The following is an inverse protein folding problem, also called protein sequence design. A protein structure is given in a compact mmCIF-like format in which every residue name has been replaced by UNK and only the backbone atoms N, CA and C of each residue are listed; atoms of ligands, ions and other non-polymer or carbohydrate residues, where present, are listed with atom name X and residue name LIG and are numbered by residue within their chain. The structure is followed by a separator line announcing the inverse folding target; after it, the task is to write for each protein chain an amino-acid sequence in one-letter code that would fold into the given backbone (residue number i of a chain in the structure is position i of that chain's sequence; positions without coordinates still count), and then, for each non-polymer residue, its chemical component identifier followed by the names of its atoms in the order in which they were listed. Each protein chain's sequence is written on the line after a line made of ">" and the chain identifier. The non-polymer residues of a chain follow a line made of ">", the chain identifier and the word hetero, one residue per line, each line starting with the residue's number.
data_IF_176373351634
#
_entry.id   IF_176373351634
#
_cell.length_a   1.000
_cell.length_b   1.000
_cell.length_c   1.000
_cell.angle_alpha   90.00
_cell.angle_beta   90.00
_cell.angle_gamma   90.00
#
_symmetry.space_group_name_H-M   'P 1'
#
loop_
_entity.id
_entity.type
_entity.pdbx_description
1 polymer ?
#
# COMPACT_ATOMS: atom_id res chain seq x y z
N UNK A 1 -12.63 16.27 -4.13
CA UNK A 1 -13.69 16.30 -3.38
C UNK A 1 -13.59 16.84 -2.11
N UNK A 2 -14.69 17.19 -1.57
CA UNK A 2 -14.65 17.46 -0.32
C UNK A 2 -14.51 15.82 0.92
N UNK A 3 -13.44 15.67 1.64
CA UNK A 3 -13.77 15.18 3.04
C UNK A 3 -14.84 14.82 3.83
N UNK A 4 -15.48 13.93 4.23
CA UNK A 4 -16.68 14.15 5.22
C UNK A 4 -16.36 14.48 5.85
N UNK A 5 -15.10 13.37 6.55
CA UNK A 5 -14.84 13.73 7.84
C UNK A 5 -13.73 14.41 8.49
N UNK A 6 -13.69 15.10 9.16
CA UNK A 6 -12.42 15.65 9.33
C UNK A 6 -11.85 15.67 10.84
N UNK A 7 -10.71 14.41 10.60
CA UNK A 7 -10.06 14.20 11.94
C UNK A 7 -8.59 13.68 11.40
N UNK A 8 -7.45 13.16 12.23
CA UNK A 8 -6.21 12.77 11.35
C UNK A 8 -6.70 11.68 10.23
N UNK A 9 -6.16 11.80 9.63
CA UNK A 9 -5.85 10.22 8.23
C UNK A 9 -5.96 8.69 8.79
N UNK A 10 -5.11 9.15 10.15
CA UNK A 10 -4.99 7.21 11.12
C UNK A 10 -6.63 7.13 11.50
N UNK A 11 -6.97 8.11 12.08
CA UNK A 11 -8.22 8.21 12.53
C UNK A 11 -9.80 7.79 11.06
N UNK A 12 -9.51 8.42 10.12
CA UNK A 12 -9.86 8.27 8.99
C UNK A 12 -10.26 6.60 8.45
N UNK A 13 -8.55 6.33 8.58
CA UNK A 13 -8.18 5.23 8.11
C UNK A 13 -9.18 3.77 8.89
N UNK A 14 -9.62 3.95 10.25
CA UNK A 14 -10.07 2.95 11.19
C UNK A 14 -11.28 3.51 11.35
N UNK A 15 -11.81 4.41 11.00
CA UNK A 15 -13.26 4.69 11.27
C UNK A 15 -13.90 5.42 10.60
N UNK A 16 -14.22 4.88 9.27
CA UNK A 16 -14.45 5.12 8.39
C UNK A 16 -15.95 5.62 8.16
N UNK A 17 -16.59 7.01 8.22
CA UNK A 17 -18.06 7.43 8.16
C UNK A 17 -19.30 7.56 7.44
N UNK A 18 -18.28 7.24 5.76
CA UNK A 18 -18.96 7.21 4.44
C UNK A 18 -18.43 6.24 3.45
N UNK A 19 -19.20 6.10 2.69
CA UNK A 19 -19.30 4.97 1.36
C UNK A 19 -17.35 5.75 0.80
N UNK A 20 -17.69 6.93 0.92
CA UNK A 20 -16.62 7.63 0.20
C UNK A 20 -14.75 7.67 0.78
N UNK A 21 -15.26 7.84 2.38
CA UNK A 21 -13.85 7.44 2.94
C UNK A 21 -13.64 5.61 2.74
N UNK A 22 -15.00 4.56 2.90
CA UNK A 22 -14.56 3.41 3.19
C UNK A 22 -13.84 3.21 1.22
N UNK A 23 -14.14 3.39 0.10
CA UNK A 23 -13.38 3.37 -0.51
C UNK A 23 -12.23 4.16 -0.98
N UNK A 24 -12.06 5.19 -0.28
CA UNK A 24 -10.57 6.11 -0.72
C UNK A 24 -9.25 5.09 0.62
N UNK A 25 -9.97 4.47 1.75
CA UNK A 25 -9.03 4.01 2.61
C UNK A 25 -8.98 2.42 2.12
N UNK A 26 -9.96 1.78 1.17
CA UNK A 26 -9.73 0.61 0.69
C UNK A 26 -9.11 0.31 -0.24
N UNK A 27 -8.01 1.46 -1.13
CA UNK A 27 -7.56 1.45 -1.81
C UNK A 27 -5.76 1.94 -1.51
N UNK A 28 -6.16 3.06 -0.57
CA UNK A 28 -4.69 3.72 0.03
C UNK A 28 -4.58 3.05 0.95
N UNK A 29 -2.69 2.69 1.17
CA UNK A 29 -2.28 1.89 2.38
C UNK A 29 -1.34 2.62 2.97
N UNK A 30 -1.87 2.99 4.29
CA UNK A 30 -1.18 3.70 5.30
C UNK A 30 -0.30 2.69 6.07
N UNK A 31 0.77 3.44 6.58
CA UNK A 31 2.28 2.80 7.27
C UNK A 31 1.79 4.10 8.66
N UNK A 32 2.02 3.53 9.72
CA UNK A 32 1.72 4.23 10.93
C UNK A 32 3.41 4.55 11.16
N UNK A 33 3.30 5.83 11.92
CA UNK A 33 5.08 5.83 12.40
C UNK A 33 5.64 4.84 12.71
N UNK A 34 5.46 4.12 14.11
CA UNK A 34 6.33 2.99 14.39
C UNK A 34 6.45 2.19 13.29
N UNK A 35 5.52 1.82 12.55
CA UNK A 35 6.22 0.95 11.13
C UNK A 35 7.00 1.55 10.52
N UNK A 36 6.96 2.91 9.96
CA UNK A 36 7.45 3.72 9.29
C UNK A 36 9.12 3.86 9.89
N UNK A 37 8.94 4.21 11.06
CA UNK A 37 10.59 4.00 11.97
C UNK A 37 10.99 2.79 11.54
N UNK A 38 10.52 1.73 11.85
CA UNK A 38 11.09 0.03 12.45
C UNK A 38 10.93 -0.41 10.91
N UNK A 39 10.70 -0.36 9.73
CA UNK A 39 11.06 -1.20 8.42
C UNK A 39 11.88 0.16 7.50
N UNK A 40 11.84 1.33 7.48
CA UNK A 40 11.89 2.21 6.49
C UNK A 40 13.03 3.19 7.03
N UNK A 41 13.01 3.48 8.28
CA UNK A 41 13.67 4.58 9.17
C UNK A 41 13.20 5.93 8.83
N UNK A 42 11.65 6.16 8.63
CA UNK A 42 11.42 7.27 8.42
C UNK A 42 10.44 7.49 9.58
N UNK A 43 10.51 8.83 9.85
CA UNK A 43 10.18 9.39 10.75
C UNK A 43 8.78 9.97 10.92
N UNK A 44 7.91 9.63 10.18
CA UNK A 44 6.30 9.91 10.40
C UNK A 44 5.47 8.92 9.54
N UNK A 45 4.40 9.04 10.26
CA UNK A 45 3.46 7.78 9.08
C UNK A 45 3.45 8.88 7.47
N UNK A 46 2.87 7.57 6.73
CA UNK A 46 2.61 7.92 5.79
C UNK A 46 1.58 7.20 5.34
N UNK A 47 0.80 7.75 3.27
CA UNK A 47 0.48 6.73 3.12
C UNK A 47 0.39 6.77 1.39
N UNK A 48 0.62 5.81 0.75
CA UNK A 48 0.90 5.02 -0.57
C UNK A 48 -0.60 4.60 -1.31
N UNK A 49 -0.58 4.68 -2.56
CA UNK A 49 -1.78 4.64 -3.53
C UNK A 49 -1.30 2.95 -4.19
N UNK A 50 -1.79 2.12 -4.67
CA UNK A 50 -1.17 1.14 -5.11
C UNK A 50 -0.90 1.58 -6.86
N UNK A 51 -0.93 2.45 -7.37
CA UNK A 51 -0.42 2.63 -8.49
C UNK A 51 1.05 3.02 -8.18
N UNK A 52 1.31 3.02 -7.54
CA UNK A 52 2.35 3.39 -7.36
C UNK A 52 3.67 2.39 -6.48
N UNK A 53 2.88 1.37 -6.29
CA UNK A 53 3.84 0.12 -5.50
C UNK A 53 4.25 -0.81 -6.61
N UNK A 54 5.86 -0.80 -6.81
CA UNK A 54 6.42 -1.82 -7.90
C UNK A 54 6.39 -2.92 -7.18
N UNK A 55 6.26 -3.99 -7.84
CA UNK A 55 6.37 -5.47 -7.38
C UNK A 55 7.91 -5.97 -8.27
N UNK A 56 8.27 -6.50 -7.39
CA UNK A 56 9.93 -7.26 -7.93
C UNK A 56 10.68 -6.91 -9.06
N UNK A 57 10.68 -5.34 -8.56
CA UNK A 57 11.95 -4.64 -9.45
C UNK A 57 12.89 -4.52 -8.80
N UNK A 58 14.34 -4.70 -9.79
CA UNK A 58 15.38 -5.01 -9.09
C UNK A 58 16.16 -3.07 -9.22
N UNK A 59 15.54 -2.10 -9.34
CA UNK A 59 15.24 -0.84 -9.23
C UNK A 59 15.85 -0.36 -7.82
N UNK A 60 16.64 0.53 -7.61
CA UNK A 60 16.94 1.05 -6.38
C UNK A 60 16.15 2.45 -6.07
N UNK A 61 15.08 1.78 -4.97
CA UNK A 61 14.20 3.35 -4.66
C UNK A 61 14.12 2.93 -3.14
N UNK A 62 13.70 4.27 -3.03
CA UNK A 62 13.43 4.40 -1.80
C UNK A 62 13.12 4.34 -0.81
N UNK A 63 12.08 3.52 -1.21
CA UNK A 63 11.36 2.28 0.15
C UNK A 63 11.06 0.73 -0.19
N UNK A 64 11.52 -0.22 0.53
CA UNK A 64 11.71 -1.50 -0.10
C UNK A 64 11.19 -2.43 1.16
N UNK A 65 10.14 -3.38 0.85
CA UNK A 65 9.39 -4.07 1.51
C UNK A 65 9.21 -5.65 0.95
N UNK A 66 9.58 -6.65 1.76
CA UNK A 66 9.25 -8.29 1.64
C UNK A 66 8.04 -8.15 2.07
N UNK A 67 6.70 -8.89 0.95
CA UNK A 67 6.05 -9.36 2.13
C UNK A 67 5.06 -10.66 1.24
N UNK A 68 3.76 -10.98 1.89
CA UNK A 68 3.02 -12.26 1.59
C UNK A 68 1.49 -11.42 0.53
N UNK A 69 1.47 -12.14 -0.47
CA UNK A 69 0.13 -11.93 -0.61
C UNK A 69 -0.91 -12.23 -0.07
N UNK A 70 -1.47 -11.61 0.91
CA UNK A 70 -3.29 -12.33 1.49
C UNK A 70 -4.16 -12.03 0.88
N UNK A 71 -4.55 -11.28 -0.19
CA UNK A 71 -5.64 -11.81 -0.96
C UNK A 71 -5.31 -10.97 -2.19
N UNK A 72 -6.58 -11.37 -3.28
CA UNK A 72 -6.10 -11.51 -4.79
C UNK A 72 -7.65 -11.19 -5.37
N UNK A 73 -7.63 -9.93 -5.77
CA UNK A 73 -8.97 -9.18 -6.70
C UNK A 73 -8.95 -9.16 -8.41
N UNK A 74 -9.08 -9.81 -9.21
CA UNK A 74 -9.46 -9.62 -10.21
C UNK A 74 -10.29 -8.12 -10.36
N UNK A 75 -9.86 -7.58 -11.23
CA UNK A 75 -10.26 -6.21 -11.81
C UNK A 75 -10.53 -5.75 -13.10
N UNK A 76 -10.74 -7.20 -14.07
CA UNK A 76 -10.92 -7.24 -15.42
C UNK A 76 -9.70 -7.27 -16.33
N UNK A 77 -8.81 -5.96 -15.76
CA UNK A 77 -7.38 -6.04 -16.81
C UNK A 77 -6.59 -6.11 -15.52
N UNK A 78 -6.62 -5.87 -14.77
CA UNK A 78 -5.38 -6.32 -13.60
C UNK A 78 -6.09 -6.48 -12.23
N UNK A 79 -4.84 -7.03 -11.50
CA UNK A 79 -5.27 -7.32 -10.05
C UNK A 79 -5.09 -6.78 -8.92
N UNK A 80 -5.40 -6.50 -7.70
CA UNK A 80 -5.87 -5.47 -6.81
C UNK A 80 -5.05 -6.71 -5.87
N UNK A 81 -3.97 -6.62 -5.91
CA UNK A 81 -3.22 -7.50 -4.68
C UNK A 81 -3.06 -6.69 -3.08
N UNK A 82 -3.46 -8.01 -1.74
CA UNK A 82 -3.35 -6.98 -0.61
C UNK A 82 -2.10 -7.90 0.02
N UNK A 83 -1.19 -7.10 0.79
CA UNK A 83 -0.32 -7.59 0.88
C UNK A 83 0.33 -7.85 2.07
N UNK A 84 1.09 -8.78 3.14
CA UNK A 84 1.23 -7.59 4.56
C UNK A 84 2.47 -8.73 5.29
N UNK A 85 2.97 -7.51 5.87
CA UNK A 85 4.34 -7.72 6.32
C UNK A 85 4.32 -7.39 8.12
N UNK A 86 3.91 -8.66 8.50
CA UNK A 86 3.56 -8.15 10.25
C UNK A 86 2.61 -7.46 10.28
N UNK A 87 2.84 -6.02 10.79
CA UNK A 87 1.46 -5.20 10.86
C UNK A 87 1.01 -4.10 9.95
N UNK A 88 2.04 -4.87 8.58
CA UNK A 88 1.88 -3.57 7.38
C UNK A 88 0.90 -4.49 6.52
N UNK A 89 -0.08 -4.06 6.24
CA UNK A 89 -1.02 -4.16 5.10
C UNK A 89 -0.72 -2.99 4.27
N UNK A 90 -0.33 -3.73 2.62
CA UNK A 90 -0.63 -2.64 1.60
C UNK A 90 -0.79 -3.36 0.26
N UNK A 91 -1.68 -2.52 -0.49
CA UNK A 91 -2.76 -2.65 -1.87
C UNK A 91 -1.43 -2.69 -3.15
N UNK A 92 -1.16 -3.50 -3.82
CA UNK A 92 -0.42 -2.90 -4.87
C UNK A 92 -1.34 -3.71 -5.97
N UNK A 93 -1.03 -3.05 -7.46
CA UNK A 93 -1.62 -3.28 -8.44
C UNK A 93 -0.44 -4.47 -9.27
N UNK A 94 -1.01 -5.49 -9.70
CA UNK A 94 -0.06 -6.30 -10.63
C UNK A 94 -1.07 -6.35 -11.95
N UNK A 95 -0.13 -5.90 -13.21
CA UNK A 95 -0.52 -6.37 -14.43
C UNK A 95 0.33 -7.80 -15.40
N UNK A 96 -1.17 -8.25 -15.62
CA UNK A 96 -0.22 -9.73 -15.98
C UNK A 96 0.31 -9.71 -16.87
N UNK A 97 0.23 -8.90 -18.38
CA UNK A 97 1.33 -8.52 -19.38
C UNK A 97 2.68 -7.96 -19.40
N UNK A 98 2.44 -7.11 -17.60
CA UNK A 98 3.73 -6.79 -17.48
C UNK A 98 5.07 -7.92 -17.31
N UNK A 99 6.44 -7.22 -17.52
CA UNK A 99 7.23 -8.04 -17.59
C UNK A 99 8.22 -8.75 -15.78
N UNK A 100 7.50 -8.37 -15.35
CA UNK A 100 7.78 -8.90 -13.88
C UNK A 100 6.15 -9.77 -13.30
N UNK A 101 6.34 -11.03 -13.91
CA UNK A 101 6.04 -11.96 -13.60
C UNK A 101 5.86 -12.43 -12.26
N UNK A 102 4.55 -12.88 -11.43
CA UNK A 102 4.58 -13.29 -10.14
C UNK A 102 3.91 -15.09 -10.03
N UNK A 103 4.01 -15.01 -9.04
CA UNK A 103 3.28 -16.56 -8.78
C UNK A 103 1.99 -15.78 -7.90
N UNK A 104 1.11 -15.72 -8.86
CA UNK A 104 -0.43 -15.47 -8.12
C UNK A 104 -1.23 -16.73 -7.02
N UNK A 105 -0.17 -16.38 -5.86
CA UNK A 105 -1.11 -17.39 -4.72
C UNK A 105 -0.75 -17.04 -3.60
N UNK A 106 -1.98 -17.16 -2.84
CA UNK A 106 -1.95 -16.55 -1.59
C UNK A 106 -0.70 -16.95 -0.65
N UNK A 107 0.35 -16.13 0.37
CA UNK A 107 1.32 -16.68 1.29
C UNK A 107 2.64 -16.19 0.03
N UNK A 108 2.76 -16.30 -0.99
CA UNK A 108 4.07 -15.52 -2.48
C UNK A 108 4.12 -14.57 -1.79
N UNK A 109 5.53 -14.95 -1.36
CA UNK A 109 6.81 -14.26 -1.07
C UNK A 109 6.87 -12.62 -2.29
N UNK A 110 6.78 -11.31 -2.19
CA UNK A 110 6.99 -10.46 -3.03
C UNK A 110 7.79 -9.41 -2.75
N UNK A 111 8.82 -8.92 -3.05
CA UNK A 111 9.35 -7.87 -3.50
C UNK A 111 8.53 -6.49 -3.57
N UNK A 112 8.53 -5.59 -2.67
CA UNK A 112 7.33 -4.20 -3.13
C UNK A 112 8.57 -2.85 -2.76
N UNK A 113 8.37 -2.12 -3.78
CA UNK A 113 9.44 -1.01 -3.87
C UNK A 113 8.92 0.60 -3.59
N UNK A 114 9.27 1.76 -3.75
CA UNK A 114 8.03 2.64 -4.14
C UNK A 114 9.36 4.16 -3.58
N UNK A 115 9.02 4.98 -4.24
CA UNK A 115 9.70 6.17 -4.24
C UNK A 115 9.24 7.17 -3.06
N UNK A 116 10.25 7.97 -2.31
CA UNK A 116 9.52 8.99 -1.83
C UNK A 116 8.35 9.83 -2.14
N UNK A 117 9.07 10.08 -3.55
CA UNK A 117 8.24 11.36 -4.25
C UNK A 117 6.39 10.68 -4.20
N UNK A 118 6.17 9.82 -4.40
CA UNK A 118 5.09 9.22 -4.71
C UNK A 118 4.03 8.54 -2.77
N UNK A 119 4.83 9.37 -2.15
CA UNK A 119 4.17 9.01 -1.01
C UNK A 119 3.59 10.24 -0.76
N UNK A 120 2.30 9.95 0.45
CA UNK A 120 1.90 11.26 1.13
C UNK A 120 2.24 10.95 2.33
N UNK A 121 3.19 12.16 2.86
CA UNK A 121 3.66 12.59 4.33
C UNK A 121 2.39 12.84 5.35
N UNK A 122 2.00 12.49 6.08
CA UNK A 122 0.75 12.19 7.16
C UNK A 122 1.02 12.87 8.40
N UNK A 123 2.08 13.69 8.71
CA UNK A 123 2.99 14.43 9.71
C UNK A 123 2.04 13.76 11.31
N UNK A 124 2.47 12.37 11.54
CA UNK A 124 2.02 12.12 12.15
C UNK A 124 2.88 10.82 13.00
#
# INVERSE_FOLDING_TARGET
>A
GKIEQIDTPINIYNKPKSAFVADFIGTTSIITKNDALSYFNYSSSFSIRPEFVMINQSKNSDFNLTANISDIQFQGSLYKLLLEKDSILINAYYYPNSSNSINLEIGESINLSWDKINITDLNE
#
